data_IF_681102064248
#
_entry.id   IF_681102064248
#
_cell.length_a   1.000
_cell.length_b   1.000
_cell.length_c   1.000
_cell.angle_alpha   90.00
_cell.angle_beta   90.00
_cell.angle_gamma   90.00
#
_symmetry.space_group_name_H-M   'P 1'
#
loop_
_entity.id
_entity.type
_entity.pdbx_description
1 polymer ?
#
# COMPACT_ATOMS: atom_id res chain seq x y z
N UNK A 1 -2.78 -10.17 16.06
CA UNK A 1 -3.19 -9.07 17.25
C UNK A 1 -1.81 -8.05 16.79
N UNK A 2 -2.26 -7.11 16.80
CA UNK A 2 -0.80 -5.86 16.06
C UNK A 2 -0.40 -5.04 17.14
N UNK A 3 -1.43 -4.66 17.91
CA UNK A 3 -1.09 -3.79 19.13
C UNK A 3 -1.93 -4.17 20.38
N UNK A 4 -1.35 -3.74 21.25
CA UNK A 4 -2.50 -3.97 22.73
C UNK A 4 -2.53 -2.01 23.25
N UNK A 5 -3.69 -1.84 23.59
CA UNK A 5 -3.93 -0.64 24.13
C UNK A 5 -4.50 -0.76 25.80
N UNK A 6 -4.70 0.39 26.34
CA UNK A 6 -5.33 0.28 27.38
C UNK A 6 -7.00 -0.08 27.20
N UNK A 7 -7.86 -0.45 28.26
CA UNK A 7 -9.65 -0.54 28.10
C UNK A 7 -9.95 0.55 27.59
N UNK A 8 -10.99 0.33 26.47
CA UNK A 8 -11.70 1.39 26.31
C UNK A 8 -11.29 2.16 24.92
N UNK A 9 -9.77 1.84 24.03
CA UNK A 9 -9.03 2.61 23.65
C UNK A 9 -8.58 2.16 22.34
N UNK A 10 -9.19 1.01 22.17
CA UNK A 10 -8.98 0.31 20.82
C UNK A 10 -9.61 1.26 20.01
N UNK A 11 -11.10 1.71 19.83
CA UNK A 11 -11.45 1.90 18.27
C UNK A 11 -10.93 3.68 18.26
N UNK A 12 -10.28 4.01 19.34
CA UNK A 12 -9.87 5.30 19.16
C UNK A 12 -8.61 5.22 18.35
N UNK A 13 -7.30 4.08 18.92
CA UNK A 13 -5.92 3.65 18.19
C UNK A 13 -6.72 3.34 16.37
N UNK A 14 -7.49 2.16 16.35
CA UNK A 14 -7.55 1.86 15.40
C UNK A 14 -8.13 2.83 14.25
N UNK A 15 -8.67 4.04 14.57
CA UNK A 15 -9.07 5.06 13.78
C UNK A 15 -7.44 5.54 13.44
N UNK A 16 -7.15 5.92 14.32
CA UNK A 16 -5.48 6.75 14.09
C UNK A 16 -4.44 6.31 13.14
N UNK A 17 -4.51 4.85 13.33
CA UNK A 17 -4.40 3.74 11.86
C UNK A 17 -4.72 3.75 11.11
N UNK A 18 -6.25 3.94 11.14
CA UNK A 18 -6.92 4.77 9.64
C UNK A 18 -6.84 5.20 9.27
N UNK A 19 -6.21 6.79 9.70
CA UNK A 19 -5.68 7.95 9.19
C UNK A 19 -4.42 7.87 9.14
N UNK A 20 -3.14 7.13 9.17
CA UNK A 20 -2.00 7.11 8.98
C UNK A 20 -2.16 6.57 7.65
N UNK A 21 -3.02 5.40 7.39
CA UNK A 21 -2.93 4.78 5.86
C UNK A 21 -3.62 5.42 4.63
N UNK A 22 -4.58 6.67 5.32
CA UNK A 22 -5.02 7.49 4.65
C UNK A 22 -4.18 8.66 3.86
N UNK A 23 -3.47 8.54 4.37
CA UNK A 23 -1.97 9.68 3.95
C UNK A 23 -1.52 8.85 2.75
N UNK A 24 -1.52 7.93 2.67
CA UNK A 24 -0.41 7.46 1.83
C UNK A 24 -1.47 7.03 0.43
N UNK A 25 -0.62 6.96 -1.02
CA UNK A 25 -1.24 6.52 -2.09
C UNK A 25 -2.41 5.46 -1.95
N UNK A 26 -3.46 5.77 -2.49
CA UNK A 26 -4.32 4.43 -2.28
C UNK A 26 -4.43 3.19 -3.14
N UNK A 27 -3.34 2.98 -4.26
CA UNK A 27 -3.01 1.95 -5.02
C UNK A 27 -2.01 1.66 -4.84
N UNK A 28 -1.15 2.20 -3.95
CA UNK A 28 0.30 1.65 -3.45
C UNK A 28 0.03 0.58 -2.32
N UNK A 29 -1.74 1.13 -1.41
CA UNK A 29 -1.70 0.48 -0.24
C UNK A 29 -2.38 -1.00 -0.84
N UNK A 30 -3.62 -0.52 -2.10
CA UNK A 30 -4.06 -1.73 -2.54
C UNK A 30 -2.95 -2.66 -3.48
N UNK A 31 -2.23 -2.28 -4.10
CA UNK A 31 -1.19 -3.35 -4.66
C UNK A 31 -0.24 -3.83 -3.31
N UNK A 32 0.20 -3.41 -2.66
CA UNK A 32 1.27 -3.77 -1.81
C UNK A 32 0.26 -5.11 -0.83
N UNK A 33 -0.96 -4.72 -0.42
CA UNK A 33 -1.85 -5.71 -0.09
C UNK A 33 -2.49 -6.74 -0.89
N UNK A 34 -2.74 -6.29 -1.81
CA UNK A 34 -2.99 -7.53 -2.81
C UNK A 34 -1.26 -8.36 -3.38
N UNK A 35 -0.24 -7.84 -3.40
CA UNK A 35 1.11 -8.52 -3.01
C UNK A 35 0.96 -10.07 -2.42
N UNK A 36 0.83 -9.12 -0.73
CA UNK A 36 1.14 -9.84 0.23
C UNK A 36 0.00 -11.39 -0.03
N UNK A 37 -1.22 -11.19 0.26
CA UNK A 37 -1.93 -12.35 -0.28
C UNK A 37 -1.71 -12.89 -1.51
N UNK A 38 -1.37 -12.82 -2.90
CA UNK A 38 -1.07 -13.23 -4.11
C UNK A 38 -0.20 -13.66 -4.01
N UNK A 39 1.34 -13.72 -3.27
CA UNK A 39 2.37 -14.31 -2.97
C UNK A 39 2.29 -15.61 -2.32
N UNK A 40 1.56 -15.98 -1.46
CA UNK A 40 0.76 -16.92 -0.94
C UNK A 40 0.53 -17.49 -1.33
N UNK A 41 0.08 -18.14 -3.33
CA UNK A 41 -0.46 -18.93 -4.01
C UNK A 41 0.76 -19.54 -4.82
N UNK A 42 1.66 -18.81 -4.20
CA UNK A 42 2.84 -19.57 -5.46
C UNK A 42 3.57 -20.05 -4.18
N UNK A 43 4.06 -21.68 -4.97
CA UNK A 43 5.04 -22.35 -3.98
C UNK A 43 6.62 -21.96 -3.38
N UNK A 44 7.33 -21.03 -3.82
CA UNK A 44 8.45 -20.36 -3.86
C UNK A 44 8.08 -18.55 -3.91
N UNK A 45 9.55 -18.04 -3.15
CA UNK A 45 9.35 -16.70 -3.19
C UNK A 45 10.04 -16.52 -4.81
N UNK A 46 10.27 -17.47 -5.93
CA UNK A 46 11.09 -17.27 -7.33
C UNK A 46 10.37 -17.03 -8.05
N UNK A 47 9.44 -18.33 -7.71
CA UNK A 47 8.30 -17.93 -8.69
C UNK A 47 7.26 -16.84 -8.63
N UNK A 48 6.93 -15.84 -7.17
CA UNK A 48 6.03 -15.22 -7.01
C UNK A 48 7.07 -13.93 -7.13
N UNK A 49 7.74 -13.79 -7.77
CA UNK A 49 9.04 -12.56 -7.79
C UNK A 49 8.93 -12.83 -9.65
N UNK A 50 8.92 -14.33 -9.96
CA UNK A 50 8.51 -14.15 -11.55
C UNK A 50 7.27 -13.59 -11.96
N UNK A 51 6.04 -13.98 -11.38
CA UNK A 51 5.12 -13.51 -11.74
C UNK A 51 4.91 -12.20 -11.45
N UNK A 52 5.22 -11.11 -10.90
CA UNK A 52 5.34 -10.14 -10.27
C UNK A 52 4.85 -9.61 -11.70
N UNK A 53 5.10 -9.64 -13.08
CA UNK A 53 4.90 -8.53 -13.78
C UNK A 53 3.58 -8.93 -14.33
N UNK A 54 3.19 -10.07 -14.44
CA UNK A 54 1.84 -10.65 -15.02
C UNK A 54 0.41 -10.98 -14.36
N UNK A 55 0.81 -11.72 -12.83
CA UNK A 55 -0.03 -11.57 -12.12
C UNK A 55 -0.09 -10.78 -10.99
N UNK A 56 0.53 -9.79 -10.84
CA UNK A 56 0.06 -8.69 -9.75
C UNK A 56 -0.54 -7.36 -10.55
N UNK A 57 -2.00 -7.66 -10.97
CA UNK A 57 -2.50 -6.22 -11.43
C UNK A 57 -2.52 -5.02 -11.30
N UNK A 58 -2.72 -5.45 -9.38
CA UNK A 58 -2.67 -4.11 -8.54
C UNK A 58 -1.30 -3.61 -8.76
N UNK A 59 -0.28 -3.93 -8.66
CA UNK A 59 1.02 -3.25 -8.58
C UNK A 59 1.16 -2.74 -10.17
N UNK A 60 0.76 -3.24 -11.31
CA UNK A 60 0.92 -2.65 -12.38
C UNK A 60 0.31 -1.45 -12.61
N UNK A 61 -1.20 -1.13 -12.10
CA UNK A 61 -2.36 -0.49 -12.08
C UNK A 61 -1.39 0.81 -11.22
N UNK A 62 -0.61 0.40 -10.16
CA UNK A 62 0.40 1.61 -9.39
C UNK A 62 1.19 1.87 -10.07
N UNK A 63 1.82 1.02 -10.84
CA UNK A 63 3.21 1.77 -11.76
C UNK A 63 2.89 2.64 -12.93
N UNK A 64 1.17 2.04 -13.25
CA UNK A 64 0.87 3.37 -14.25
C UNK A 64 0.70 4.59 -13.89
N UNK A 65 0.24 4.47 -12.77
CA UNK A 65 -0.63 5.76 -12.20
C UNK A 65 -0.14 7.36 -12.04
N UNK A 66 -0.72 8.14 -12.43
CA UNK A 66 -0.14 9.16 -11.28
C UNK A 66 0.56 9.67 -10.63
N UNK A 67 0.27 8.69 -9.50
CA UNK A 67 0.64 8.88 -7.83
C UNK A 67 2.11 8.04 -7.90
N UNK A 68 2.47 7.32 -8.71
CA UNK A 68 3.92 6.94 -8.67
C UNK A 68 5.17 7.88 -9.37
N UNK A 69 4.08 8.98 -10.40
CA UNK A 69 5.28 9.62 -10.58
C UNK A 69 5.31 11.21 -9.34
N UNK A 70 3.75 11.52 -8.83
CA UNK A 70 3.78 12.24 -7.65
C UNK A 70 4.06 12.09 -6.25
N UNK A 71 4.45 10.58 -5.60
CA UNK A 71 4.90 10.70 -5.14
C UNK A 71 6.34 10.58 -4.70
N UNK A 72 7.24 10.34 -5.24
CA UNK A 72 9.03 11.06 -5.25
C UNK A 72 9.06 12.72 -5.65
N UNK A 73 8.02 13.33 -6.27
CA UNK A 73 7.81 14.68 -7.00
C UNK A 73 7.59 15.44 -5.36
N UNK A 74 6.54 15.56 -4.40
CA UNK A 74 6.19 15.70 -3.55
C UNK A 74 7.51 15.77 -2.45
N UNK A 75 8.01 14.16 -2.51
CA UNK A 75 9.27 14.09 -1.56
C UNK A 75 10.06 15.08 -1.64
N UNK A 76 10.13 14.96 -3.24
CA UNK A 76 11.48 15.92 -3.62
C UNK A 76 11.34 17.49 -3.15
N UNK A 77 9.87 18.05 -3.13
CA UNK A 77 9.80 18.97 -2.83
C UNK A 77 9.20 19.22 -1.30
N UNK A 78 9.68 18.19 -0.65
CA UNK A 78 9.29 18.46 0.74
C UNK A 78 8.00 19.14 1.15
N UNK A 79 6.33 18.39 0.45
CA UNK A 79 5.41 18.87 0.57
C UNK A 79 4.47 17.49 0.55
N UNK A 80 3.27 17.45 1.38
CA UNK A 80 2.26 16.15 1.37
C UNK A 80 1.95 16.29 -0.22
N UNK A 81 1.67 15.23 -0.61
CA UNK A 81 1.40 14.15 -1.80
C UNK A 81 0.39 14.89 -2.24
N UNK A 82 -0.32 14.93 -3.09
CA UNK A 82 -1.84 15.20 -3.85
C UNK A 82 -2.04 13.62 -4.23
N UNK A 83 -2.79 12.57 -3.97
CA UNK A 83 -3.15 11.29 -4.57
C UNK A 83 -3.95 11.80 -5.33
N UNK A 84 -4.36 11.01 -6.89
CA UNK A 84 -5.58 10.94 -7.83
C UNK A 84 -5.79 9.31 -7.44
N UNK A 85 -5.63 8.51 -7.13
CA UNK A 85 -5.59 7.24 -7.07
C UNK A 85 -6.14 6.65 -8.20
N UNK A 86 -5.38 7.26 -9.75
CA UNK A 86 -5.82 6.50 -11.08
C UNK A 86 -3.99 6.83 -11.64
#
# INVERSE_FOLDING_TARGET
MNEVVENGKTLERAHEVAEEILTCSPLSIRASKDAVYRSLDFASLEDSMAGMREEYVAVRQMVESEDFVEGPKAFAEKRSPNWKGR
#
